data_IF_220982705652
#
_entry.id   IF_220982705652
#
_cell.length_a   1.000
_cell.length_b   1.000
_cell.length_c   1.000
_cell.angle_alpha   90.00
_cell.angle_beta   90.00
_cell.angle_gamma   90.00
#
_symmetry.space_group_name_H-M   'P 1'
#
loop_
_entity.id
_entity.type
_entity.pdbx_description
1 polymer ?
#
# COMPACT_ATOMS: atom_id res chain seq x y z
N UNK A 1 55.71 53.23 3.82
CA UNK A 1 54.20 53.83 3.87
C UNK A 1 53.65 53.55 2.13
N UNK A 2 52.34 52.33 2.37
CA UNK A 2 50.96 52.41 1.32
C UNK A 2 51.07 50.96 1.17
N UNK A 3 49.35 50.73 1.97
CA UNK A 3 49.08 49.47 1.84
C UNK A 3 48.11 49.51 0.60
N UNK A 4 47.66 49.06 -0.11
CA UNK A 4 46.21 48.51 -0.87
C UNK A 4 45.95 47.16 0.05
N UNK A 5 44.34 47.00 0.34
CA UNK A 5 43.05 47.30 -0.02
C UNK A 5 42.64 46.24 -0.13
N UNK A 6 42.26 45.16 0.33
CA UNK A 6 41.06 43.63 0.00
C UNK A 6 40.57 43.83 -0.89
N UNK A 7 40.29 42.57 -1.47
CA UNK A 7 39.08 42.05 -1.80
C UNK A 7 39.43 40.41 -1.52
N UNK A 8 38.41 40.21 -0.45
CA UNK A 8 37.94 39.11 -0.39
C UNK A 8 36.56 38.34 -1.23
N UNK A 9 37.09 37.39 -2.17
CA UNK A 9 35.75 37.29 -2.88
C UNK A 9 35.34 35.43 -2.03
N UNK A 10 34.58 36.16 -1.03
CA UNK A 10 33.65 34.36 -0.50
C UNK A 10 32.41 34.35 -1.96
N UNK A 11 32.93 33.13 -2.34
CA UNK A 11 32.23 32.29 -2.93
C UNK A 11 31.39 31.29 -2.13
N UNK A 12 30.12 32.19 -2.28
CA UNK A 12 29.81 31.43 -1.42
C UNK A 12 28.56 29.99 -2.58
N UNK A 13 29.40 28.48 -2.45
CA UNK A 13 29.10 27.40 -3.19
C UNK A 13 27.58 27.34 -2.26
N UNK A 14 26.76 27.11 -3.01
CA UNK A 14 25.08 26.52 -2.77
C UNK A 14 25.49 25.32 -2.94
N UNK A 15 25.53 24.36 -1.81
CA UNK A 15 25.72 23.08 -1.45
C UNK A 15 23.62 22.87 -2.21
N UNK A 16 24.11 22.39 -3.34
CA UNK A 16 22.47 21.90 -4.16
C UNK A 16 22.37 20.21 -3.75
N UNK A 17 21.95 20.15 -2.47
CA UNK A 17 21.40 18.69 -2.11
C UNK A 17 20.44 18.17 -3.04
N UNK A 18 20.75 17.09 -4.14
CA UNK A 18 19.72 16.29 -4.54
C UNK A 18 18.89 16.15 -3.76
N UNK A 19 17.44 16.37 -4.20
CA UNK A 19 16.43 16.16 -3.83
C UNK A 19 15.97 14.48 -4.13
N UNK A 20 16.33 13.28 -3.13
CA UNK A 20 16.07 12.18 -3.17
C UNK A 20 14.33 12.22 -3.70
N UNK A 21 14.15 11.60 -5.26
CA UNK A 21 12.72 11.61 -6.02
C UNK A 21 12.14 10.37 -5.35
N UNK A 22 11.33 10.83 -4.68
CA UNK A 22 10.49 9.69 -4.23
C UNK A 22 10.32 8.42 -4.89
N UNK A 23 10.37 7.35 -4.54
CA UNK A 23 9.76 6.11 -5.24
C UNK A 23 8.61 6.11 -5.20
N UNK A 24 8.26 5.66 -6.82
CA UNK A 24 6.86 5.75 -7.51
C UNK A 24 6.46 4.75 -6.23
N UNK A 25 4.62 5.04 -5.93
CA UNK A 25 3.97 4.54 -5.00
C UNK A 25 3.63 3.32 -5.91
N UNK A 26 3.82 2.82 -6.68
CA UNK A 26 3.72 1.29 -7.20
C UNK A 26 4.80 0.09 -7.11
N UNK A 27 5.82 0.96 -6.18
CA UNK A 27 6.90 0.04 -5.72
C UNK A 27 7.10 0.35 -4.19
N UNK A 28 6.31 1.45 -3.63
CA UNK A 28 6.48 0.94 -2.13
C UNK A 28 5.86 -0.27 -1.98
N UNK A 29 6.80 -1.23 -1.28
CA UNK A 29 5.98 -2.19 -0.59
C UNK A 29 5.42 -2.06 -0.06
N UNK A 30 5.54 -1.59 1.32
CA UNK A 30 3.96 -1.07 2.05
C UNK A 30 3.03 -0.82 2.08
N UNK A 31 2.75 -0.34 0.98
CA UNK A 31 1.36 0.47 0.54
C UNK A 31 1.02 -0.60 -0.48
N UNK A 32 1.60 -1.50 -1.48
CA UNK A 32 1.16 -2.32 -2.07
C UNK A 32 0.64 -3.70 -1.48
N UNK A 33 1.75 -4.21 -0.51
CA UNK A 33 1.38 -5.43 0.38
C UNK A 33 0.07 -4.68 1.14
N UNK A 34 -0.54 -3.82 1.84
CA UNK A 34 -1.69 -3.39 2.30
C UNK A 34 -2.67 -3.48 1.21
N UNK A 35 -2.56 -3.03 0.12
CA UNK A 35 -3.11 -2.80 -1.05
C UNK A 35 -3.72 -4.74 -1.49
N UNK A 36 -2.69 -5.48 -1.73
CA UNK A 36 -3.01 -6.98 -1.87
C UNK A 36 -3.56 -7.77 -0.79
N UNK A 37 -3.33 -7.09 0.36
CA UNK A 37 -4.50 -8.03 1.79
C UNK A 37 -5.66 -7.32 1.64
N UNK A 38 -5.80 -5.98 1.39
CA UNK A 38 -7.09 -5.75 1.38
C UNK A 38 -7.89 -6.42 0.13
N UNK A 39 -7.40 -6.43 -1.00
CA UNK A 39 -7.48 -7.23 -1.93
C UNK A 39 -8.02 -8.73 -1.85
N UNK A 40 -7.27 -9.17 -1.18
CA UNK A 40 -7.65 -10.54 -0.38
C UNK A 40 -8.59 -11.03 0.30
N UNK A 41 -8.72 -9.77 1.22
CA UNK A 41 -9.61 -9.77 2.33
C UNK A 41 -11.31 -9.43 1.55
N UNK A 42 -11.44 -8.48 0.44
CA UNK A 42 -12.18 -8.31 -0.48
C UNK A 42 -12.97 -9.29 -1.22
N UNK A 43 -12.23 -10.47 -1.84
CA UNK A 43 -12.50 -11.67 -2.71
C UNK A 43 -12.89 -12.70 -1.66
N UNK A 44 -12.49 -12.60 -0.35
CA UNK A 44 -12.47 -13.93 0.12
C UNK A 44 -13.88 -13.58 0.85
N UNK A 45 -14.26 -12.35 1.21
CA UNK A 45 -16.05 -12.45 2.05
C UNK A 45 -17.07 -12.20 0.87
N UNK A 46 -16.20 -12.10 -0.74
CA UNK A 46 -17.42 -12.10 -1.76
C UNK A 46 -17.86 -13.80 -1.79
N UNK A 47 -17.02 -14.55 -2.01
CA UNK A 47 -16.83 -15.57 -2.06
C UNK A 47 -17.44 -16.72 -0.83
N UNK A 48 -17.07 -16.16 0.47
CA UNK A 48 -17.51 -17.42 1.52
C UNK A 48 -18.80 -16.30 2.22
N UNK A 49 -20.06 -17.08 2.41
CA UNK A 49 -21.22 -16.77 3.33
C UNK A 49 -21.00 -16.35 4.11
N UNK A 50 -20.10 -17.29 4.80
CA UNK A 50 -19.84 -16.97 6.60
C UNK A 50 -18.74 -16.46 6.89
N UNK A 51 -17.94 -15.42 6.71
CA UNK A 51 -17.45 -14.62 6.43
C UNK A 51 -18.07 -13.13 5.96
N UNK A 52 -18.01 -11.75 6.86
CA UNK A 52 -18.45 -10.64 6.52
C UNK A 52 -17.27 -9.76 6.68
N UNK A 53 -17.00 -8.27 5.96
CA UNK A 53 -15.96 -7.43 6.22
C UNK A 53 -16.13 -6.60 7.60
N UNK A 54 -15.27 -6.40 8.02
CA UNK A 54 -15.10 -5.16 9.62
C UNK A 54 -15.25 -4.04 9.08
N UNK A 55 -15.75 -3.37 8.06
CA UNK A 55 -16.21 -2.20 7.46
C UNK A 55 -15.67 -1.03 7.71
N UNK A 56 -15.55 -0.44 9.59
CA UNK A 56 -15.20 0.41 9.99
C UNK A 56 -13.84 0.31 9.59
N UNK A 57 -13.03 -0.72 10.17
CA UNK A 57 -11.66 -1.51 10.36
C UNK A 57 -11.53 -1.07 8.72
N UNK A 58 -12.01 -1.44 7.77
CA UNK A 58 -11.08 -1.65 6.59
C UNK A 58 -11.07 -0.02 6.01
N UNK A 59 -11.75 1.03 6.37
CA UNK A 59 -12.25 2.67 6.19
C UNK A 59 -10.83 2.85 6.88
N UNK A 60 -10.93 2.89 8.26
CA UNK A 60 -9.80 3.26 9.34
C UNK A 60 -8.46 2.67 8.70
N UNK A 61 -8.51 1.57 7.83
CA UNK A 61 -6.74 1.22 7.58
C UNK A 61 -6.88 1.59 6.49
N UNK A 62 -7.23 2.34 5.61
CA UNK A 62 -7.69 2.83 4.13
C UNK A 62 -6.79 4.40 4.29
N UNK A 63 -8.00 4.98 5.97
CA UNK A 63 -7.06 6.58 6.02
C UNK A 63 -6.12 6.30 6.33
N UNK A 64 -5.43 5.13 7.12
CA UNK A 64 -4.24 4.93 7.78
C UNK A 64 -3.22 4.96 6.78
N UNK A 65 -3.18 4.36 5.93
CA UNK A 65 -2.61 3.83 4.64
C UNK A 65 -2.55 5.66 3.75
N UNK A 66 -3.33 5.89 3.31
CA UNK A 66 -3.24 7.40 2.51
C UNK A 66 -2.69 8.35 3.80
N UNK A 67 -2.78 8.59 4.85
CA UNK A 67 -1.76 9.53 5.57
C UNK A 67 -0.54 8.63 5.71
N UNK A 68 -0.07 7.62 5.48
CA UNK A 68 1.17 7.09 5.20
C UNK A 68 2.27 7.49 4.30
N UNK A 69 1.44 7.82 3.19
CA UNK A 69 2.03 8.09 2.10
C UNK A 69 2.18 9.81 2.04
N UNK A 70 1.06 10.21 2.24
CA UNK A 70 1.11 11.87 2.78
C UNK A 70 2.21 11.99 3.43
N UNK A 71 2.28 11.22 4.71
CA UNK A 71 3.64 11.29 5.55
C UNK A 71 5.25 11.21 4.94
N UNK A 72 5.26 10.20 3.81
CA UNK A 72 6.46 10.12 3.28
C UNK A 72 6.67 11.39 1.91
N UNK A 73 5.94 12.43 1.74
CA UNK A 73 5.61 13.30 1.14
C UNK A 73 5.15 13.23 -0.52
N UNK A 74 4.07 12.62 -0.79
CA UNK A 74 3.50 12.00 -1.87
C UNK A 74 2.41 12.89 -1.57
N UNK A 75 2.00 13.58 -3.06
CA UNK A 75 0.80 14.74 -3.05
C UNK A 75 -0.10 13.68 -3.19
N UNK A 76 -1.66 14.45 -2.85
CA UNK A 76 -3.03 13.72 -3.44
C UNK A 76 -3.38 13.29 -4.62
N UNK A 77 -3.04 13.72 -5.71
CA UNK A 77 -2.37 13.92 -6.88
C UNK A 77 -2.03 12.70 -7.27
N UNK A 78 -0.69 12.58 -6.85
CA UNK A 78 0.33 11.27 -7.14
C UNK A 78 -0.70 10.33 -6.21
N UNK A 79 -1.11 10.39 -5.47
CA UNK A 79 -1.97 9.05 -4.98
C UNK A 79 -2.97 8.93 -5.64
N UNK A 80 -3.76 9.88 -6.01
CA UNK A 80 -5.20 9.37 -6.74
C UNK A 80 -4.81 8.82 -8.16
N UNK A 81 -3.46 9.55 -8.66
CA UNK A 81 -3.28 9.11 -10.21
C UNK A 81 -2.73 7.16 -9.74
N UNK A 82 -2.21 7.07 -8.83
CA UNK A 82 -1.64 5.68 -8.67
C UNK A 82 -3.24 4.82 -8.29
N UNK A 83 -4.09 5.22 -7.76
CA UNK A 83 -5.47 4.76 -7.40
C UNK A 83 -6.11 4.44 -8.32
N UNK A 84 -6.14 5.35 -9.77
CA UNK A 84 -7.03 5.31 -10.59
C UNK A 84 -6.48 4.65 -11.69
N UNK A 85 -4.78 4.50 -11.72
CA UNK A 85 -4.19 3.40 -12.79
C UNK A 85 -4.48 2.08 -12.53
N UNK A 86 -5.38 1.49 -14.11
CA UNK A 86 -5.56 -0.12 -14.25
C UNK A 86 -4.74 -0.59 -14.32
N UNK A 87 -3.05 -0.21 -14.73
CA UNK A 87 -1.98 -0.94 -14.23
C UNK A 87 -1.63 -1.57 -13.09
N UNK A 88 -1.97 -0.65 -12.40
CA UNK A 88 -1.81 -0.66 -11.14
C UNK A 88 -2.62 -1.42 -10.17
N UNK A 89 -3.37 -1.27 -10.57
CA UNK A 89 -4.90 -2.45 -10.07
C UNK A 89 -4.57 -3.64 -10.92
N UNK A 90 -4.49 -3.75 -11.97
CA UNK A 90 -4.05 -5.18 -12.22
C UNK A 90 -3.13 -6.07 -11.69
N UNK A 91 -1.73 -5.00 -11.63
CA UNK A 91 -1.07 -5.84 -11.06
C UNK A 91 -1.03 -6.37 -9.66
N UNK A 92 -1.54 -5.53 -8.26
CA UNK A 92 -2.45 -5.73 -7.14
C UNK A 92 -3.07 -6.67 -7.53
N UNK A 93 -4.48 -6.98 -8.36
CA UNK A 93 -4.77 -8.06 -8.54
C UNK A 93 -4.36 -9.36 -8.59
N UNK A 94 -3.55 -9.37 -9.66
CA UNK A 94 -2.69 -10.42 -9.86
C UNK A 94 -2.06 -10.80 -8.94
N UNK A 95 -1.44 -10.09 -7.80
CA UNK A 95 -0.44 -11.06 -6.86
C UNK A 95 -1.47 -11.20 -6.05
N UNK A 96 -2.59 -10.70 -5.60
CA UNK A 96 -3.88 -11.14 -4.74
C UNK A 96 -3.91 -12.32 -5.30
N UNK A 97 -4.75 -12.60 -6.28
CA UNK A 97 -4.60 -14.08 -6.91
C UNK A 97 -3.61 -15.00 -6.85
N UNK A 98 -2.52 -14.49 -7.05
CA UNK A 98 -1.02 -15.57 -6.73
C UNK A 98 -1.60 -15.88 -5.21
N UNK A 99 -1.31 -14.78 -3.61
CA UNK A 99 -1.41 -15.43 -2.83
C UNK A 99 -2.89 -16.23 -2.61
N UNK A 100 -3.87 -15.78 -3.18
CA UNK A 100 -4.72 -16.94 -2.79
C UNK A 100 -4.63 -18.20 -3.25
N UNK A 101 -4.29 -18.46 -4.46
CA UNK A 101 -3.57 -19.72 -4.91
C UNK A 101 -2.57 -20.41 -4.27
N UNK A 102 -1.98 -19.49 -3.96
CA UNK A 102 -0.67 -20.37 -2.86
C UNK A 102 -1.06 -21.06 -1.86
N UNK A 103 -1.96 -20.25 -1.40
CA UNK A 103 -2.78 -20.24 0.21
C UNK A 103 -3.45 -21.38 -0.38
N UNK A 104 -4.50 -22.23 -1.06
CA UNK A 104 -4.99 -23.07 -1.34
C UNK A 104 -6.25 -22.60 -2.20
N UNK A 105 -6.35 -21.21 -2.17
CA UNK A 105 -8.08 -21.17 -2.92
C UNK A 105 -7.66 -21.72 -4.15
N UNK A 106 -8.77 -22.55 -4.53
CA UNK A 106 -9.42 -23.20 -5.98
C UNK A 106 -10.75 -22.06 -6.55
N UNK A 107 -10.26 -21.41 -7.80
CA UNK A 107 -11.74 -20.90 -8.66
C UNK A 107 -13.10 -22.04 -8.68
N UNK A 108 -13.95 -21.43 -8.01
CA UNK A 108 -14.94 -22.50 -8.39
C UNK A 108 -15.70 -22.93 -6.64
N UNK A 109 -14.79 -23.42 -6.13
CA UNK A 109 -15.02 -23.81 -4.88
C UNK A 109 -14.66 -22.62 -3.68
N UNK A 110 -15.94 -22.43 -3.19
CA UNK A 110 -16.47 -21.16 -2.40
C UNK A 110 -15.59 -21.70 -0.80
N UNK A 111 -15.91 -22.72 -0.57
CA UNK A 111 -15.08 -23.72 0.80
C UNK A 111 -13.22 -23.19 0.89
N UNK A 112 -12.90 -23.26 -0.13
CA UNK A 112 -11.57 -23.02 -0.26
C UNK A 112 -10.87 -21.06 0.13
N UNK A 113 -12.19 -20.57 -0.26
CA UNK A 113 -12.21 -19.10 0.15
C UNK A 113 -12.55 -18.84 1.35
N UNK A 114 -13.30 -19.87 2.34
CA UNK A 114 -13.89 -19.49 3.48
C UNK A 114 -12.52 -19.91 4.68
N UNK A 115 -11.96 -21.50 3.98
CA UNK A 115 -10.96 -21.88 4.72
C UNK A 115 -9.72 -20.79 4.87
N UNK A 116 -9.67 -20.29 3.67
CA UNK A 116 -8.44 -19.16 3.69
C UNK A 116 -8.42 -17.95 4.86
N UNK A 117 -10.06 -17.55 4.38
CA UNK A 117 -10.58 -16.39 5.21
C UNK A 117 -10.63 -16.74 6.82
N UNK A 118 -11.13 -17.91 7.22
CA UNK A 118 -10.69 -18.38 8.79
C UNK A 118 -9.75 -18.40 9.14
N UNK A 119 -8.44 -18.80 8.38
CA UNK A 119 -7.09 -19.31 8.73
C UNK A 119 -6.69 -17.21 9.30
N UNK A 120 -6.50 -16.80 7.80
CA UNK A 120 -6.23 -15.33 7.86
C UNK A 120 -6.74 -14.62 8.92
N UNK A 121 -8.18 -14.71 9.37
CA UNK A 121 -8.54 -13.87 10.97
C UNK A 121 -7.64 -14.57 11.74
N UNK A 122 -7.51 -16.26 12.06
CA UNK A 122 -7.20 -16.18 13.26
C UNK A 122 -5.77 -16.54 13.44
N UNK A 123 -4.62 -15.89 12.05
CA UNK A 123 -3.31 -15.85 12.49
C UNK A 123 -3.33 -14.24 12.18
N UNK A 124 -4.46 -13.50 12.50
CA UNK A 124 -4.71 -11.67 12.68
C UNK A 124 -3.45 -10.94 11.55
N UNK A 125 -3.44 -11.42 10.42
CA UNK A 125 -3.01 -10.95 9.10
C UNK A 125 -3.69 -9.51 9.28
N UNK A 126 -3.14 -8.81 8.05
CA UNK A 126 -3.63 -7.53 7.45
C UNK A 126 -5.17 -7.80 6.91
N UNK A 127 -5.03 -8.82 6.00
CA UNK A 127 -6.37 -9.68 5.47
C UNK A 127 -7.95 -9.62 6.34
N UNK A 128 -6.90 -10.93 7.44
CA UNK A 128 -7.63 -11.54 8.83
C UNK A 128 -8.41 -10.54 9.82
N UNK A 129 -7.29 -8.97 9.78
CA UNK A 129 -7.87 -8.16 10.37
C UNK A 129 -9.25 -7.02 9.56
N UNK A 130 -9.47 -7.42 8.25
CA UNK A 130 -10.61 -6.83 7.86
C UNK A 130 -11.58 -7.70 7.57
N UNK A 131 -11.44 -9.17 8.20
CA UNK A 131 -12.49 -9.84 8.21
C UNK A 131 -13.12 -9.93 9.88
N UNK A 132 -14.39 -10.59 9.53
CA UNK A 132 -15.22 -11.14 10.77
C UNK A 132 -15.69 -12.49 10.28
N UNK A 133 -15.88 -13.97 11.14
CA UNK A 133 -16.83 -14.79 10.81
C UNK A 133 -17.73 -14.14 11.49
N UNK A 134 -19.26 -15.13 10.78
CA UNK A 134 -20.50 -14.86 11.53
C UNK A 134 -20.43 -16.22 12.58
#
# INVERSE_FOLDING_TARGET
>A
MKRPLIAAALALATLTTPAAALEPLSQNAYVNDRLVQARVADVVRRNCPSIDARLVRAFSEARALKRHARNQGYSEAQIDAFLDSRADRQRIYAEADRYMVENGVLNGQPETFCRLGRDEIARQTVAGSLLSAR
#
